data_IF_455409334506
#
_entry.id   IF_455409334506
#
_cell.length_a   1.000
_cell.length_b   1.000
_cell.length_c   1.000
_cell.angle_alpha   90.00
_cell.angle_beta   90.00
_cell.angle_gamma   90.00
#
_symmetry.space_group_name_H-M   'P 1'
#
loop_
_entity.id
_entity.type
_entity.pdbx_description
1 polymer ?
#
# COMPACT_ATOMS: atom_id res chain seq x y z
N UNK A 1 -45.80 0.55 -7.53
CA UNK A 1 -45.66 0.89 -5.92
C UNK A 1 -44.45 -0.01 -5.70
N UNK A 2 -44.96 -1.43 -5.76
CA UNK A 2 -43.51 -2.29 -5.05
C UNK A 2 -41.92 -2.22 -5.76
N UNK A 3 -42.04 -1.77 -7.19
CA UNK A 3 -40.72 -1.62 -7.55
C UNK A 3 -40.34 -0.64 -7.17
N UNK A 4 -40.56 0.43 -6.57
CA UNK A 4 -40.49 1.42 -6.30
C UNK A 4 -39.88 1.19 -4.37
N UNK A 5 -40.77 0.62 -3.87
CA UNK A 5 -40.35 -0.02 -2.44
C UNK A 5 -39.26 -0.61 -2.53
N UNK A 6 -39.29 -1.93 -3.49
CA UNK A 6 -37.53 -2.60 -3.57
C UNK A 6 -36.75 -1.96 -3.70
N UNK A 7 -36.42 -0.84 -4.64
CA UNK A 7 -35.63 0.21 -4.66
C UNK A 7 -34.60 0.96 -3.56
N UNK A 8 -35.84 1.28 -2.72
CA UNK A 8 -35.23 2.13 -1.70
C UNK A 8 -34.97 0.91 -1.16
N UNK A 9 -35.74 -0.14 -0.68
CA UNK A 9 -34.72 -1.16 0.21
C UNK A 9 -33.54 -1.86 0.18
N UNK A 10 -32.82 -2.11 -1.18
CA UNK A 10 -31.75 -2.06 -2.10
C UNK A 10 -30.65 -1.08 -1.04
N UNK A 11 -31.23 0.07 -1.43
CA UNK A 11 -30.58 1.72 -1.06
C UNK A 11 -29.81 1.73 0.41
N UNK A 12 -30.91 1.68 0.81
CA UNK A 12 -31.17 1.22 2.75
C UNK A 12 -29.69 -0.19 3.19
N UNK A 13 -29.46 -0.71 2.66
CA UNK A 13 -28.46 -2.34 2.82
C UNK A 13 -27.45 -1.93 2.01
N UNK A 14 -26.91 -0.63 2.08
CA UNK A 14 -25.90 -0.19 1.78
C UNK A 14 -24.45 -0.75 3.00
N UNK A 15 -23.64 -1.65 3.20
CA UNK A 15 -22.47 -1.78 3.90
C UNK A 15 -21.38 -0.78 3.66
N UNK A 16 -20.94 0.11 5.07
CA UNK A 16 -19.60 0.52 4.26
C UNK A 16 -18.58 -0.38 4.46
N UNK A 17 -17.99 0.17 3.11
CA UNK A 17 -16.55 -0.67 3.01
C UNK A 17 -15.48 -0.53 3.92
N UNK A 18 -14.78 -1.32 5.11
CA UNK A 18 -13.63 -0.51 5.66
C UNK A 18 -12.52 -0.48 4.80
N UNK A 19 -11.62 0.05 4.85
CA UNK A 19 -10.34 0.14 4.37
C UNK A 19 -9.62 -0.14 5.69
N UNK A 20 -7.95 -1.54 5.24
CA UNK A 20 -7.33 -1.35 6.24
C UNK A 20 -6.19 -0.75 6.10
N UNK A 21 -5.39 0.10 6.86
CA UNK A 21 -4.46 0.55 6.94
C UNK A 21 -3.56 -0.14 7.57
N UNK A 22 -2.24 -0.35 6.68
CA UNK A 22 -1.06 -0.86 7.55
C UNK A 22 0.64 -0.25 7.24
N UNK A 23 0.70 0.55 8.50
CA UNK A 23 2.08 0.63 8.48
C UNK A 23 2.58 0.81 9.60
N UNK A 24 3.91 0.76 9.75
CA UNK A 24 4.96 0.80 10.71
C UNK A 24 4.84 1.84 11.69
N UNK A 25 4.92 1.98 12.61
CA UNK A 25 5.06 2.92 13.48
C UNK A 25 6.27 4.36 13.55
N UNK A 26 6.10 5.35 13.77
CA UNK A 26 7.47 6.11 13.38
C UNK A 26 8.92 5.35 14.09
N UNK A 27 8.67 4.75 15.60
CA UNK A 27 9.50 4.76 16.29
C UNK A 27 9.92 2.72 15.89
N UNK A 28 8.96 1.92 15.21
CA UNK A 28 9.40 0.73 14.67
C UNK A 28 9.82 0.82 13.08
N UNK A 29 10.02 2.01 12.49
CA UNK A 29 10.27 1.94 11.08
C UNK A 29 11.47 2.08 10.50
N UNK A 30 12.43 0.82 10.61
CA UNK A 30 13.66 0.72 10.39
C UNK A 30 13.56 0.34 8.91
N UNK A 31 14.49 0.70 8.51
CA UNK A 31 15.18 0.59 6.98
C UNK A 31 16.42 -0.52 7.09
N UNK A 32 16.28 -1.64 6.18
CA UNK A 32 17.55 -2.37 6.11
C UNK A 32 18.00 -2.48 4.64
N UNK A 33 19.64 -2.21 4.55
CA UNK A 33 20.02 -2.61 3.24
C UNK A 33 20.71 -3.40 3.35
N UNK A 34 20.93 -4.27 1.90
CA UNK A 34 21.40 -5.53 1.35
C UNK A 34 22.49 -5.22 0.66
N UNK A 35 23.74 -4.36 0.80
CA UNK A 35 24.42 -3.69 -0.27
C UNK A 35 25.11 -5.32 -1.08
N UNK A 36 24.90 -5.22 -2.33
CA UNK A 36 26.24 -6.28 -3.03
C UNK A 36 26.03 -5.50 -4.66
N UNK A 37 27.29 -5.92 -5.30
CA UNK A 37 27.43 -5.76 -6.74
C UNK A 37 26.55 -5.96 -7.66
N UNK A 38 26.25 -7.06 -7.15
CA UNK A 38 25.56 -7.96 -8.33
C UNK A 38 23.96 -7.32 -8.09
N UNK A 39 23.58 -7.15 -7.24
CA UNK A 39 21.78 -6.69 -6.68
C UNK A 39 22.01 -6.39 -5.69
N UNK A 40 21.70 -4.76 -5.25
CA UNK A 40 21.63 -4.11 -3.81
C UNK A 40 19.76 -3.74 -3.70
N UNK A 41 19.56 -4.42 -2.51
CA UNK A 41 17.96 -4.16 -1.84
C UNK A 41 17.93 -3.09 -0.61
N UNK A 42 17.37 -2.33 -0.67
CA UNK A 42 16.90 -1.06 0.65
C UNK A 42 15.17 -1.89 0.87
N UNK A 43 15.06 -2.26 2.27
CA UNK A 43 13.25 -2.66 2.32
C UNK A 43 13.28 -2.11 3.93
N UNK A 44 11.99 -2.06 3.86
CA UNK A 44 11.29 -2.10 5.44
C UNK A 44 10.49 -3.36 5.67
N UNK A 45 9.85 -3.65 6.82
CA UNK A 45 8.96 -4.28 7.11
C UNK A 45 7.70 -3.30 7.53
N UNK A 46 6.90 -3.73 6.88
CA UNK A 46 4.91 -2.98 6.93
C UNK A 46 4.46 -4.21 7.50
N UNK A 47 4.12 -3.39 9.08
CA UNK A 47 3.59 -5.19 9.88
C UNK A 47 2.65 -5.14 9.50
N UNK A 48 2.19 -6.67 9.27
CA UNK A 48 1.02 -8.08 9.08
C UNK A 48 0.31 -7.55 8.05
N UNK A 49 1.56 -6.93 6.82
CA UNK A 49 1.46 -6.95 5.04
C UNK A 49 2.01 -7.09 4.74
N UNK A 50 3.74 -7.08 4.34
CA UNK A 50 4.79 -7.32 3.92
C UNK A 50 5.85 -6.85 3.83
N UNK A 51 7.18 -6.63 3.38
CA UNK A 51 8.58 -5.79 3.13
C UNK A 51 8.10 -4.52 1.81
N UNK A 52 7.97 -3.62 2.30
CA UNK A 52 8.28 -2.41 0.89
C UNK A 52 9.67 -2.97 0.33
N UNK A 53 10.11 -3.20 -0.87
CA UNK A 53 11.44 -3.23 -1.60
C UNK A 53 11.48 -2.46 -2.47
N UNK A 54 12.51 -1.75 -2.33
CA UNK A 54 13.62 -1.23 -2.98
C UNK A 54 14.70 -2.21 -4.30
N UNK A 55 14.35 -2.70 -5.14
CA UNK A 55 15.64 -3.30 -5.57
C UNK A 55 16.35 -2.78 -6.53
N UNK A 56 17.82 -3.09 -7.22
CA UNK A 56 18.20 -2.61 -8.31
C UNK A 56 19.18 -4.22 -8.69
N UNK A 57 19.37 -4.67 -9.93
CA UNK A 57 20.21 -5.38 -10.55
C UNK A 57 21.47 -4.97 -10.99
N UNK A 58 22.68 -5.27 -11.19
CA UNK A 58 23.43 -4.73 -12.01
C UNK A 58 23.25 -4.69 -13.61
N UNK A 59 22.93 -3.56 -14.24
CA UNK A 59 22.47 -3.39 -15.46
C UNK A 59 21.33 -2.97 -15.45
N UNK A 60 20.51 -3.27 -14.93
CA UNK A 60 18.96 -3.22 -14.64
C UNK A 60 18.26 -1.85 -13.67
N UNK A 61 17.36 -1.52 -14.31
CA UNK A 61 16.45 -0.19 -13.69
C UNK A 61 15.98 -0.46 -11.94
N UNK A 62 16.13 0.35 -11.14
CA UNK A 62 15.63 0.49 -9.91
C UNK A 62 13.99 -0.33 -9.91
N UNK A 63 13.39 -0.79 -9.20
CA UNK A 63 12.64 -1.73 -9.03
C UNK A 63 11.73 -1.34 -7.66
N UNK A 64 10.54 -0.93 -7.52
CA UNK A 64 9.54 -1.41 -6.24
C UNK A 64 8.49 -2.74 -6.16
N UNK A 65 8.42 -3.31 -5.18
CA UNK A 65 7.42 -3.54 -5.40
C UNK A 65 6.98 -4.55 -3.37
N UNK A 66 5.77 -5.21 -3.40
CA UNK A 66 5.44 -5.24 -1.88
C UNK A 66 5.66 -7.01 -2.10
N UNK A 67 7.07 -7.41 -0.96
CA UNK A 67 6.92 -8.76 -0.50
C UNK A 67 5.99 -9.15 -0.09
N UNK A 68 5.18 -9.67 0.09
CA UNK A 68 3.56 -9.26 0.81
C UNK A 68 3.96 -11.18 1.15
N UNK A 69 3.24 -10.45 3.00
CA UNK A 69 3.39 -11.88 4.00
C UNK A 69 2.24 -13.10 3.57
N UNK A 70 1.38 -12.59 3.08
CA UNK A 70 0.05 -13.32 2.53
C UNK A 70 -0.33 -13.02 1.25
N UNK A 71 -0.36 -14.07 0.23
CA UNK A 71 -1.11 -13.74 -1.33
C UNK A 71 -2.25 -12.95 -1.06
N UNK A 72 -2.18 -11.83 -1.62
CA UNK A 72 -3.66 -11.24 -2.18
C UNK A 72 -4.10 -11.91 -3.15
N UNK A 73 -5.52 -12.13 -3.24
CA UNK A 73 -6.23 -13.15 -3.67
C UNK A 73 -6.56 -12.24 -4.90
N UNK A 74 -6.65 -11.07 -5.16
CA UNK A 74 -7.36 -10.89 -6.52
C UNK A 74 -6.18 -9.56 -6.72
N UNK A 75 -5.58 -9.42 -7.99
CA UNK A 75 -5.12 -8.26 -8.34
C UNK A 75 -5.90 -6.68 -8.32
N UNK A 76 -5.34 -6.15 -7.82
CA UNK A 76 -6.06 -4.15 -8.02
C UNK A 76 -5.00 -3.51 -8.74
N UNK A 77 -5.83 -2.22 -8.71
CA UNK A 77 -4.97 -1.33 -9.02
C UNK A 77 -4.19 -0.86 -7.53
N UNK A 78 -3.01 -0.46 -7.77
CA UNK A 78 -2.34 -0.06 -6.59
C UNK A 78 -1.79 1.55 -7.17
N UNK A 79 -1.96 2.57 -5.90
CA UNK A 79 -1.15 3.73 -6.17
C UNK A 79 -0.27 3.85 -4.68
N UNK A 80 1.02 3.98 -5.10
CA UNK A 80 1.69 4.75 -4.50
C UNK A 80 2.26 6.36 -4.13
N UNK A 81 2.17 6.79 -3.06
CA UNK A 81 1.78 7.96 -2.42
C UNK A 81 2.94 8.45 -1.61
N UNK A 82 3.51 9.51 -1.33
CA UNK A 82 4.28 10.37 -0.44
C UNK A 82 3.10 10.98 0.69
N UNK A 83 2.64 10.25 1.75
CA UNK A 83 1.56 10.72 2.48
C UNK A 83 2.46 11.55 3.80
N UNK A 84 1.57 12.20 4.20
CA UNK A 84 2.11 13.49 5.17
C UNK A 84 1.94 12.40 6.48
N UNK A 85 2.74 12.48 7.70
CA UNK A 85 2.56 11.65 8.95
C UNK A 85 1.41 12.37 9.64
N UNK A 86 0.62 12.05 10.46
CA UNK A 86 -0.20 12.07 11.42
C UNK A 86 -0.46 13.34 12.17
N UNK A 87 0.78 13.94 12.38
CA UNK A 87 0.94 15.34 13.08
C UNK A 87 1.05 16.58 12.54
N UNK A 88 1.26 16.05 11.08
CA UNK A 88 1.81 17.10 10.19
C UNK A 88 0.17 17.05 9.08
N UNK A 89 -0.37 18.19 9.53
CA UNK A 89 -2.02 17.45 8.70
C UNK A 89 -1.75 19.34 7.70
N UNK A 90 -2.37 18.91 6.98
CA UNK A 90 -2.67 19.73 5.73
C UNK A 90 -1.60 19.74 4.44
N UNK A 91 -1.01 18.84 4.28
CA UNK A 91 -0.38 18.81 2.79
C UNK A 91 -0.88 17.35 2.13
N UNK A 92 -1.36 17.80 1.18
CA UNK A 92 -1.84 16.85 0.16
C UNK A 92 -0.73 15.46 -0.16
N UNK A 93 -1.23 14.41 -0.59
CA UNK A 93 -0.28 13.31 -0.84
C UNK A 93 0.42 13.20 -2.30
N UNK A 94 1.52 13.28 -1.98
CA UNK A 94 2.08 13.11 -3.83
C UNK A 94 2.40 12.16 -4.13
N UNK A 95 1.41 11.94 -5.69
CA UNK A 95 1.93 10.62 -6.44
C UNK A 95 3.66 10.14 -6.67
N UNK A 96 3.61 8.97 -6.96
CA UNK A 96 4.79 8.43 -7.11
C UNK A 96 4.86 7.01 -8.31
N UNK A 97 3.90 6.90 -8.27
CA UNK A 97 3.23 5.51 -9.33
C UNK A 97 1.93 4.74 -9.07
N UNK A 98 1.32 4.16 -9.98
CA UNK A 98 0.46 3.19 -10.13
C UNK A 98 0.54 1.82 -10.59
N UNK A 99 0.27 0.93 -10.31
CA UNK A 99 0.03 -0.62 -11.06
C UNK A 99 -0.86 -0.84 -11.30
#
# INVERSE_FOLDING_TARGET
MLRNLLIGLIVLMSTPALGHTYAARVDEAVWHLDPSPLKCRLWQAVPNYGDAVFEVAAGESLRFYMDLYRPVSKAGQAKMVIEAPEWRDGLTPRSIGTT
#
